data_IF_211830227429
#
_entry.id   IF_211830227429
#
_cell.length_a   1.000
_cell.length_b   1.000
_cell.length_c   1.000
_cell.angle_alpha   90.00
_cell.angle_beta   90.00
_cell.angle_gamma   90.00
#
_symmetry.space_group_name_H-M   'P 1'
#
loop_
_entity.id
_entity.type
_entity.pdbx_description
1 polymer ?
#
# COMPACT_ATOMS: atom_id res chain seq x y z
N UNK A 1 -0.96 25.54 -5.84
CA UNK A 1 -1.42 25.23 -6.90
C UNK A 1 -0.79 24.78 -7.95
N UNK A 2 0.18 23.42 -7.64
CA UNK A 2 1.04 23.20 -8.31
C UNK A 2 0.61 21.31 -8.77
N UNK A 3 -0.43 21.04 -8.20
CA UNK A 3 -1.09 20.09 -8.60
C UNK A 3 -2.29 20.08 -9.88
N UNK A 4 -2.13 20.93 -10.58
CA UNK A 4 -3.26 20.63 -11.48
C UNK A 4 -2.45 20.42 -13.06
N UNK A 5 -1.03 19.64 -12.99
CA UNK A 5 -0.40 18.86 -14.05
C UNK A 5 -0.37 17.65 -13.81
N UNK A 6 -0.76 17.27 -12.46
CA UNK A 6 -0.75 15.92 -12.25
C UNK A 6 -2.54 15.54 -12.12
N UNK A 7 -2.42 14.12 -13.79
CA UNK A 7 -3.75 14.02 -13.44
C UNK A 7 -3.91 12.54 -12.97
N UNK A 8 -4.84 11.67 -12.65
CA UNK A 8 -5.00 9.88 -12.64
C UNK A 8 -4.50 9.27 -13.93
N UNK A 9 -5.30 10.59 -15.07
CA UNK A 9 -5.05 9.58 -16.74
C UNK A 9 -3.22 9.46 -17.32
N UNK A 10 -3.07 10.37 -16.77
CA UNK A 10 -1.47 10.78 -16.98
C UNK A 10 -0.76 9.66 -16.30
N UNK A 11 -0.84 9.53 -14.71
CA UNK A 11 -0.47 8.12 -13.85
C UNK A 11 -0.45 6.94 -15.03
N UNK A 12 -2.26 6.79 -15.04
CA UNK A 12 -2.08 5.37 -15.20
C UNK A 12 -1.44 5.19 -16.95
N UNK A 13 -1.49 6.00 -17.88
CA UNK A 13 -1.11 6.36 -18.89
C UNK A 13 0.32 5.82 -18.99
N UNK A 14 0.74 6.65 -18.34
CA UNK A 14 2.88 6.21 -17.54
C UNK A 14 3.11 5.10 -17.18
N UNK A 15 1.90 4.43 -16.40
CA UNK A 15 1.94 3.17 -15.77
C UNK A 15 1.50 1.75 -16.70
N UNK A 16 1.21 2.39 -17.72
CA UNK A 16 0.45 1.11 -18.53
C UNK A 16 1.78 1.47 -20.11
N UNK A 17 2.31 2.31 -20.15
CA UNK A 17 2.73 2.66 -21.46
C UNK A 17 4.59 2.24 -20.74
N UNK A 18 4.91 2.69 -19.77
CA UNK A 18 6.35 1.63 -18.99
C UNK A 18 6.52 0.42 -18.55
N UNK A 19 5.04 0.13 -18.56
CA UNK A 19 5.04 -1.05 -17.76
C UNK A 19 5.31 -1.56 -16.26
N UNK A 20 4.49 -0.44 -15.50
CA UNK A 20 4.16 -0.66 -14.22
C UNK A 20 2.98 -1.66 -13.74
N UNK A 21 1.75 -0.91 -14.38
CA UNK A 21 0.51 -1.42 -14.19
C UNK A 21 -0.42 -1.79 -15.09
N UNK A 22 -0.77 -2.95 -15.66
CA UNK A 22 -1.81 -3.15 -16.65
C UNK A 22 -2.93 -3.94 -15.94
N UNK A 23 -3.68 -3.54 -17.23
CA UNK A 23 -5.43 -4.13 -16.73
C UNK A 23 -5.22 -6.03 -16.33
N UNK A 24 -5.72 -6.15 -15.91
CA UNK A 24 -5.79 -7.37 -15.76
C UNK A 24 -6.61 -8.50 -16.37
N UNK A 25 -5.74 -9.43 -17.20
CA UNK A 25 -6.83 -9.81 -17.92
C UNK A 25 -7.05 -9.55 -19.50
N UNK A 26 -6.37 -8.19 -19.95
CA UNK A 26 -6.62 -7.54 -20.90
C UNK A 26 -7.25 -8.21 -21.98
N UNK A 27 -6.31 -9.36 -22.64
CA UNK A 27 -6.88 -10.05 -23.90
C UNK A 27 -8.09 -10.50 -23.69
N UNK A 28 -8.60 -10.80 -22.86
CA UNK A 28 -10.44 -11.15 -22.80
C UNK A 28 -11.30 -9.94 -22.60
N UNK A 29 -10.42 -8.51 -22.56
CA UNK A 29 -11.49 -7.69 -22.16
C UNK A 29 -11.45 -7.29 -20.68
N UNK A 30 -10.48 -7.39 -20.10
CA UNK A 30 -10.31 -7.58 -18.60
C UNK A 30 -11.53 -7.69 -17.54
N UNK A 31 -11.24 -7.81 -16.62
CA UNK A 31 -11.92 -7.88 -15.17
C UNK A 31 -11.66 -6.14 -14.35
N UNK A 32 -13.06 -5.77 -14.39
CA UNK A 32 -13.31 -4.62 -13.85
C UNK A 32 -12.29 -4.11 -12.34
N UNK A 33 -11.35 -3.51 -12.55
CA UNK A 33 -10.53 -2.71 -11.39
C UNK A 33 -9.67 -4.28 -10.59
N UNK A 34 -9.12 -5.16 -11.85
CA UNK A 34 -8.17 -6.13 -11.64
C UNK A 34 -6.90 -5.72 -12.42
N UNK A 35 -5.84 -5.61 -11.53
CA UNK A 35 -4.76 -4.98 -11.89
C UNK A 35 -3.27 -5.78 -12.43
N UNK A 36 -2.47 -6.01 -12.99
CA UNK A 36 -1.64 -6.67 -12.70
C UNK A 36 -0.16 -5.70 -12.88
N UNK A 37 0.86 -5.91 -11.66
CA UNK A 37 2.02 -5.41 -11.82
C UNK A 37 3.00 -5.95 -13.07
N UNK A 38 2.97 -5.31 -13.80
CA UNK A 38 4.87 -5.44 -15.14
C UNK A 38 5.95 -5.63 -14.53
N UNK A 39 6.86 -5.51 -15.31
CA UNK A 39 8.09 -5.50 -15.09
C UNK A 39 8.75 -4.51 -13.95
N UNK A 40 8.50 -3.52 -14.24
CA UNK A 40 8.89 -2.67 -13.50
C UNK A 40 8.06 -2.23 -12.18
N UNK A 41 6.44 -2.36 -12.30
CA UNK A 41 5.85 -2.08 -11.09
C UNK A 41 6.39 -3.12 -10.41
N UNK A 42 6.07 -4.56 -10.41
CA UNK A 42 6.67 -5.48 -9.57
C UNK A 42 7.86 -5.23 -8.88
N UNK A 43 8.89 -4.86 -9.48
CA UNK A 43 10.56 -4.41 -8.79
C UNK A 43 10.14 -2.77 -7.60
N UNK A 44 8.97 -2.07 -8.39
CA UNK A 44 9.33 -0.85 -7.18
C UNK A 44 8.38 -1.35 -6.21
N UNK A 45 6.88 -2.53 -6.52
CA UNK A 45 6.52 -2.65 -5.06
C UNK A 45 7.19 -4.01 -4.10
N UNK A 46 8.00 -4.55 -4.61
CA UNK A 46 8.63 -5.13 -4.25
C UNK A 46 9.88 -4.66 -3.54
N UNK A 47 10.19 -3.08 -3.63
CA UNK A 47 10.97 -2.26 -3.19
C UNK A 47 10.74 -1.60 -2.17
N UNK A 48 9.17 -1.19 -2.05
CA UNK A 48 8.34 -0.35 -0.96
C UNK A 48 8.06 -1.52 0.14
N UNK A 49 8.07 -2.99 -0.19
CA UNK A 49 8.25 -4.22 0.61
C UNK A 49 8.85 -4.34 1.62
N UNK A 50 10.24 -4.32 0.54
CA UNK A 50 11.85 -4.56 1.20
C UNK A 50 12.09 -3.20 2.01
N UNK A 51 11.80 -2.15 1.73
CA UNK A 51 11.73 -1.03 2.80
C UNK A 51 11.05 -0.53 4.23
N UNK A 52 9.97 -1.29 3.84
CA UNK A 52 9.32 -1.75 5.12
C UNK A 52 9.49 -2.77 5.92
N UNK A 53 9.41 -4.27 5.28
CA UNK A 53 10.41 -4.96 5.92
C UNK A 53 11.57 -4.76 6.80
N UNK A 54 12.64 -4.30 6.09
CA UNK A 54 13.96 -3.73 6.66
C UNK A 54 13.75 -3.29 8.11
N UNK A 55 12.59 -1.79 8.24
CA UNK A 55 12.17 -0.78 8.82
C UNK A 55 11.86 -1.38 9.93
N UNK A 56 10.42 -1.97 9.74
CA UNK A 56 10.12 -2.14 10.82
C UNK A 56 10.19 -3.78 11.14
N UNK A 57 11.06 -4.65 10.62
CA UNK A 57 11.17 -5.66 10.72
C UNK A 57 12.78 -6.11 11.41
N UNK A 58 13.68 -5.82 10.28
CA UNK A 58 14.91 -6.45 10.38
C UNK A 58 15.49 -5.28 11.03
N UNK A 59 15.37 -4.29 11.21
CA UNK A 59 15.89 -3.40 12.17
C UNK A 59 15.69 -2.79 13.70
N UNK A 60 14.12 -3.57 13.79
CA UNK A 60 13.15 -3.42 15.12
C UNK A 60 14.18 -4.74 16.20
N UNK A 61 14.24 -4.35 17.28
CA UNK A 61 14.71 -5.39 18.37
C UNK A 61 12.98 -5.74 18.99
N UNK A 62 12.39 -5.32 18.68
CA UNK A 62 10.81 -6.00 19.33
C UNK A 62 10.51 -6.79 18.16
N UNK A 63 9.64 -6.31 17.06
CA UNK A 63 9.38 -7.03 15.79
C UNK A 63 9.88 -8.41 15.69
N UNK A 64 9.18 -9.34 14.97
CA UNK A 64 9.69 -10.40 13.87
C UNK A 64 8.45 -10.57 13.03
N UNK A 65 8.84 -11.86 12.25
CA UNK A 65 8.31 -11.63 11.26
C UNK A 65 7.02 -13.33 11.05
N UNK A 66 5.83 -13.08 9.62
CA UNK A 66 5.26 -14.27 10.22
C UNK A 66 4.49 -14.17 8.66
N UNK A 67 4.52 -15.00 8.14
CA UNK A 67 3.74 -15.54 6.96
C UNK A 67 2.56 -16.05 7.18
N UNK A 68 1.15 -15.86 7.78
CA UNK A 68 -0.31 -16.94 7.93
C UNK A 68 -0.52 -17.30 6.40
N UNK A 69 -1.43 -18.04 6.65
CA UNK A 69 -2.10 -19.03 5.30
C UNK A 69 -3.08 -18.16 5.17
N UNK A 70 -3.86 -18.03 3.90
CA UNK A 70 -4.63 -16.99 3.30
C UNK A 70 -5.62 -17.65 3.78
N UNK A 71 -6.23 -19.05 3.36
CA UNK A 71 -7.21 -19.80 3.78
C UNK A 71 -6.28 -20.38 5.51
N UNK A 72 -7.78 -20.32 6.10
CA UNK A 72 -7.84 -20.40 7.56
C UNK A 72 -9.29 -20.99 8.48
N UNK A 73 -9.33 -21.89 9.35
CA UNK A 73 -10.33 -22.01 10.05
C UNK A 73 -11.76 -20.96 9.72
N UNK A 74 -12.61 -21.19 9.26
CA UNK A 74 -14.12 -20.05 9.35
C UNK A 74 -14.33 -19.41 10.33
N UNK A 75 -14.28 -20.17 11.82
CA UNK A 75 -14.04 -19.66 13.24
C UNK A 75 -13.05 -18.88 13.48
N UNK A 76 -12.22 -18.35 12.57
CA UNK A 76 -11.35 -17.05 13.12
C UNK A 76 -12.47 -15.93 12.42
N UNK A 77 -12.92 -15.87 11.11
CA UNK A 77 -13.81 -15.12 10.78
C UNK A 77 -15.34 -15.07 11.53
N UNK A 78 -15.79 -15.90 12.50
CA UNK A 78 -16.61 -15.67 12.90
C UNK A 78 -16.05 -14.99 14.35
N UNK A 79 -15.44 -15.64 15.37
CA UNK A 79 -14.72 -14.55 16.12
C UNK A 79 -14.36 -13.13 16.11
N UNK A 80 -14.16 -13.01 14.92
CA UNK A 80 -13.17 -11.13 14.69
C UNK A 80 -14.13 -10.53 14.34
N UNK A 81 -16.06 -11.35 14.16
CA UNK A 81 -16.99 -10.78 13.76
C UNK A 81 -16.87 -10.16 12.38
N UNK A 82 -16.17 -11.03 11.26
CA UNK A 82 -16.60 -10.47 10.18
C UNK A 82 -17.34 -11.59 9.46
N UNK A 83 -17.88 -12.46 9.69
CA UNK A 83 -18.99 -12.90 8.97
C UNK A 83 -20.19 -12.42 9.25
N UNK A 84 -20.47 -11.83 10.30
CA UNK A 84 -21.54 -11.29 10.95
C UNK A 84 -21.58 -10.03 10.56
N UNK A 85 -20.53 -9.11 10.57
CA UNK A 85 -20.34 -7.63 10.98
C UNK A 85 -20.04 -6.92 9.40
N UNK A 86 -19.16 -7.90 8.72
CA UNK A 86 -18.43 -7.09 7.59
C UNK A 86 -18.70 -6.85 6.14
N UNK A 87 -19.28 -5.65 6.27
CA UNK A 87 -20.72 -5.44 5.57
C UNK A 87 -21.10 -3.90 5.08
N UNK A 88 -21.44 -3.75 3.39
CA UNK A 88 -21.98 -2.48 3.22
C UNK A 88 -22.91 -2.28 2.88
N UNK A 89 -23.93 -1.59 3.39
CA UNK A 89 -25.24 -1.06 3.21
C UNK A 89 -25.84 -0.47 1.76
N UNK A 90 -26.21 -1.48 0.91
CA UNK A 90 -26.26 -1.44 -0.49
C UNK A 90 -27.58 -1.09 -0.81
N UNK A 91 -27.98 -0.32 -2.06
CA UNK A 91 -28.92 0.06 -2.74
C UNK A 91 -28.99 -0.29 -4.64
N UNK A 92 -29.97 -0.39 -5.32
CA UNK A 92 -29.87 -0.47 -6.65
C UNK A 92 -30.85 0.99 -7.26
N UNK A 93 -30.26 1.76 -7.98
CA UNK A 93 -31.03 2.64 -8.58
C UNK A 93 -32.07 1.50 -9.46
N UNK A 94 -33.51 1.73 -9.32
CA UNK A 94 -34.48 1.29 -9.78
C UNK A 94 -34.19 1.69 -11.71
N UNK A 95 -34.23 2.62 -11.90
CA UNK A 95 -33.73 3.40 -13.21
C UNK A 95 -32.95 2.97 -14.34
N UNK A 96 -31.01 3.09 -13.68
CA UNK A 96 -30.21 2.39 -14.11
C UNK A 96 -29.77 1.16 -13.85
N UNK A 97 -29.91 1.06 -12.77
CA UNK A 97 -29.80 -0.29 -12.23
C UNK A 97 -28.29 -0.94 -11.52
N UNK A 98 -27.37 0.40 -11.71
CA UNK A 98 -26.14 0.84 -10.88
C UNK A 98 -26.62 0.97 -9.41
N UNK A 99 -25.71 0.10 -8.71
CA UNK A 99 -25.54 -0.41 -7.89
C UNK A 99 -24.45 0.73 -6.83
N UNK A 100 -25.40 1.20 -5.30
CA UNK A 100 -24.16 2.59 -4.83
C UNK A 100 -24.15 1.47 -3.17
N UNK A 101 -23.23 2.47 -2.27
CA UNK A 101 -23.18 2.38 -0.78
C UNK A 101 -24.24 3.78 -0.58
N UNK A 102 -25.13 2.97 0.41
CA UNK A 102 -25.77 4.63 0.59
C UNK A 102 -25.06 5.04 1.73
N UNK A 103 -24.40 4.40 2.44
CA UNK A 103 -23.47 5.28 3.44
C UNK A 103 -22.83 6.18 2.69
N UNK A 104 -21.81 6.17 1.26
CA UNK A 104 -21.19 6.76 0.64
C UNK A 104 -21.82 8.35 -0.09
N UNK A 105 -23.44 7.64 -0.65
CA UNK A 105 -23.81 8.90 -0.96
C UNK A 105 -24.41 9.37 0.20
N UNK A 106 -24.27 9.37 1.13
CA UNK A 106 -25.07 10.52 2.43
C UNK A 106 -23.76 11.22 2.73
N UNK A 107 -22.33 10.50 2.64
CA UNK A 107 -21.02 11.64 3.19
C UNK A 107 -21.19 12.20 1.71
N UNK A 108 -20.97 11.86 0.67
CA UNK A 108 -20.77 12.84 -0.80
C UNK A 108 -21.80 14.04 -0.82
N UNK A 109 -23.39 14.09 -0.24
CA UNK A 109 -24.40 14.75 -0.02
C UNK A 109 -23.86 15.57 1.17
N UNK A 110 -23.36 15.16 1.85
CA UNK A 110 -22.81 15.98 3.35
C UNK A 110 -21.76 16.82 2.74
N UNK A 111 -20.96 16.58 2.47
CA UNK A 111 -19.28 17.28 1.72
C UNK A 111 -19.89 18.31 0.58
N UNK A 112 -20.94 17.59 -0.11
CA UNK A 112 -21.18 18.88 -1.45
C UNK A 112 -21.88 20.10 -0.62
N UNK A 113 -22.90 19.95 0.59
CA UNK A 113 -23.96 20.87 0.91
C UNK A 113 -22.86 21.52 2.33
N UNK A 114 -22.06 21.01 2.75
CA UNK A 114 -20.82 21.51 4.31
C UNK A 114 -21.89 21.35 5.41
N UNK A 115 -22.56 20.08 5.17
CA UNK A 115 -22.93 19.67 6.59
C UNK A 115 -22.10 18.02 7.50
N UNK A 116 -22.05 18.14 8.53
CA UNK A 116 -21.44 17.18 9.20
C UNK A 116 -22.23 15.90 9.27
N UNK A 117 -23.52 15.79 8.33
CA UNK A 117 -23.88 14.06 8.23
C UNK A 117 -22.68 13.02 8.12
N UNK A 118 -22.80 12.42 9.02
CA UNK A 118 -21.99 10.82 9.37
C UNK A 118 -22.69 9.81 9.42
N UNK A 119 -22.76 9.27 8.23
CA UNK A 119 -23.66 7.71 8.52
C UNK A 119 -22.99 6.68 9.09
N UNK A 120 -21.55 6.48 9.60
CA UNK A 120 -21.66 5.04 10.49
C UNK A 120 -22.07 4.63 11.16
N UNK A 121 -22.66 5.30 12.14
CA UNK A 121 -24.13 4.73 13.33
C UNK A 121 -24.73 4.85 12.99
N UNK A 122 -25.77 4.68 11.59
CA UNK A 122 -26.77 4.92 11.21
C UNK A 122 -27.54 3.45 11.23
N UNK A 123 -28.72 3.52 11.19
CA UNK A 123 -29.67 2.23 10.81
C UNK A 123 -29.81 2.26 8.96
N UNK A 124 -30.10 1.14 8.49
CA UNK A 124 -30.40 0.99 7.42
C UNK A 124 -32.25 2.24 7.04
N UNK A 125 -32.59 2.49 8.08
CA UNK A 125 -33.92 3.11 7.94
C UNK A 125 -33.90 4.13 8.10
N UNK A 126 -32.65 4.49 8.84
CA UNK A 126 -32.05 6.31 8.93
C UNK A 126 -31.50 6.49 7.98
N UNK A 127 -30.61 5.61 7.29
CA UNK A 127 -30.20 5.98 6.18
C UNK A 127 -30.76 6.27 4.34
N UNK A 128 -32.16 5.07 4.89
CA UNK A 128 -32.92 5.62 3.88
C UNK A 128 -34.01 6.74 3.48
N UNK A 129 -34.23 6.85 5.08
CA UNK A 129 -34.71 8.26 5.22
C UNK A 129 -34.31 9.46 4.73
N UNK A 130 -33.23 9.27 5.23
CA UNK A 130 -32.52 10.31 4.54
C UNK A 130 -32.40 10.93 3.47
N UNK A 131 -32.14 9.91 2.65
CA UNK A 131 -31.87 10.18 1.12
C UNK A 131 -32.88 10.26 0.74
N UNK A 132 -34.06 9.89 1.22
CA UNK A 132 -35.34 10.26 0.54
C UNK A 132 -35.77 11.56 1.20
N UNK A 133 -35.44 12.31 2.23
CA UNK A 133 -35.58 13.27 2.54
C UNK A 133 -35.14 14.51 1.99
N UNK A 134 -33.48 14.38 2.03
CA UNK A 134 -32.46 15.12 1.00
C UNK A 134 -32.96 15.20 -0.47
N UNK A 135 -33.49 14.07 -1.15
CA UNK A 135 -33.51 14.34 -2.64
C UNK A 135 -32.28 13.88 -3.45
N UNK A 136 -31.47 12.95 -2.49
CA UNK A 136 -29.89 12.21 -2.96
C UNK A 136 -30.68 11.49 -4.53
N UNK A 137 -30.09 11.61 -5.56
CA UNK A 137 -30.31 11.36 -6.55
C UNK A 137 -28.71 10.20 -7.10
N UNK A 138 -28.75 9.48 -7.54
CA UNK A 138 -28.16 8.66 -8.63
C UNK A 138 -27.08 8.89 -9.16
N UNK A 139 -26.20 9.59 -9.12
CA UNK A 139 -24.97 9.79 -9.44
C UNK A 139 -24.73 9.37 -11.08
N UNK A 140 -25.12 8.30 -11.39
CA UNK A 140 -24.77 7.90 -13.07
C UNK A 140 -26.02 8.06 -14.02
N UNK A 141 -27.19 8.57 -13.40
CA UNK A 141 -28.21 8.65 -14.01
C UNK A 141 -28.98 9.97 -13.79
N UNK A 142 -29.46 10.34 -12.53
CA UNK A 142 -29.98 11.28 -11.97
C UNK A 142 -31.20 11.14 -11.27
N UNK A 143 -31.83 9.85 -11.14
CA UNK A 143 -32.96 8.99 -11.08
C UNK A 143 -32.86 9.10 -9.14
N UNK A 144 -33.99 9.15 -8.50
CA UNK A 144 -34.29 9.27 -7.27
C UNK A 144 -34.89 8.04 -6.87
N UNK A 145 -35.57 6.92 -7.40
CA UNK A 145 -35.48 5.65 -6.87
C UNK A 145 -35.06 4.49 -7.10
N UNK A 146 -35.23 4.27 -5.70
CA UNK A 146 -33.80 2.67 -5.06
C UNK A 146 -34.01 2.04 -4.64
N UNK A 147 -33.98 1.13 -4.43
CA UNK A 147 -34.03 -0.47 -3.68
C UNK A 147 -34.43 0.04 -1.99
N UNK A 148 -34.76 -0.99 -1.81
CA UNK A 148 -34.49 -1.17 -0.10
C UNK A 148 -32.86 -0.93 0.02
N UNK A 149 -31.94 -1.10 0.98
CA UNK A 149 -30.72 -1.00 1.72
C UNK A 149 -30.59 -2.32 1.71
N UNK A 150 -29.69 -3.24 1.29
CA UNK A 150 -29.30 -4.39 1.99
C UNK A 150 -27.90 -4.98 2.25
N UNK A 151 -27.67 -5.45 3.39
CA UNK A 151 -26.41 -6.32 3.95
C UNK A 151 -25.62 -6.79 3.24
N UNK A 152 -24.68 -6.52 2.58
CA UNK A 152 -23.25 -6.93 1.77
C UNK A 152 -22.23 -7.64 2.30
N UNK A 153 -21.84 -8.19 2.50
CA UNK A 153 -21.14 -9.57 3.45
C UNK A 153 -19.72 -8.95 2.22
N UNK A 154 -18.57 -8.38 2.82
CA UNK A 154 -17.67 -8.48 1.60
C UNK A 154 -16.35 -9.19 2.18
N UNK A 155 -16.98 -10.67 2.24
CA UNK A 155 -16.20 -11.69 2.40
C UNK A 155 -16.15 -12.60 0.90
N UNK A 156 -15.36 -12.86 0.35
CA UNK A 156 -15.12 -14.04 -0.79
C UNK A 156 -15.31 -15.06 0.01
N UNK A 157 -16.30 -16.07 -0.43
CA UNK A 157 -16.57 -17.47 -0.10
C UNK A 157 -16.23 -18.43 -1.22
N UNK A 158 -15.47 -19.24 -1.04
CA UNK A 158 -15.13 -20.64 -1.32
C UNK A 158 -15.16 -21.59 -0.94
N UNK A 159 -15.40 -22.42 -0.95
CA UNK A 159 -14.91 -23.95 -0.62
C UNK A 159 -14.12 -25.02 -0.97
N UNK A 160 -13.86 -25.93 0.07
CA UNK A 160 -12.43 -27.11 0.32
C UNK A 160 -13.20 -28.02 0.26
N UNK A 161 -12.38 -29.43 -0.68
CA UNK A 161 -13.33 -30.72 -0.49
C UNK A 161 -13.75 -30.52 -2.07
N UNK A 162 -14.87 -31.70 -1.90
CA UNK A 162 -15.77 -32.02 -3.54
C UNK A 162 -16.97 -31.57 -3.55
N UNK A 163 -17.64 -31.35 -2.15
CA UNK A 163 -18.83 -30.69 -2.02
C UNK A 163 -19.21 -29.07 -1.62
N UNK A 164 -19.76 -28.51 -2.29
CA UNK A 164 -19.91 -26.74 -2.14
C UNK A 164 -21.69 -26.46 -1.24
N UNK A 165 -20.77 -27.12 -0.17
CA UNK A 165 -21.90 -26.92 1.20
C UNK A 165 -21.81 -26.23 2.37
N UNK A 166 -22.43 -26.05 3.30
CA UNK A 166 -21.95 -24.98 4.43
C UNK A 166 -20.90 -25.74 5.05
N UNK A 167 -20.52 -26.88 5.23
CA UNK A 167 -19.71 -27.43 6.28
C UNK A 167 -17.98 -27.53 5.21
N UNK A 168 -18.13 -27.24 4.34
CA UNK A 168 -17.16 -26.93 3.25
C UNK A 168 -16.96 -25.06 2.83
N UNK A 169 -17.58 -24.66 3.58
CA UNK A 169 -17.02 -23.23 3.48
C UNK A 169 -15.92 -22.48 4.50
N UNK A 170 -15.22 -22.18 3.30
CA UNK A 170 -14.48 -21.33 4.13
C UNK A 170 -14.20 -19.49 2.89
N UNK A 171 -13.38 -19.21 3.78
CA UNK A 171 -12.96 -17.42 3.21
C UNK A 171 -11.63 -17.09 2.46
N UNK A 172 -11.60 -16.69 1.72
CA UNK A 172 -10.65 -15.62 1.42
C UNK A 172 -10.25 -14.67 2.61
N UNK A 173 -9.34 -14.34 3.24
CA UNK A 173 -9.12 -13.79 3.81
C UNK A 173 -9.08 -12.12 4.00
N UNK A 174 -9.65 -11.23 4.47
CA UNK A 174 -10.39 -9.62 4.13
C UNK A 174 -8.85 -8.76 4.99
N UNK A 175 -8.23 -9.60 5.37
CA UNK A 175 -6.98 -8.56 6.23
C UNK A 175 -6.19 -9.98 6.57
N UNK A 176 -4.76 -9.41 7.41
CA UNK A 176 -3.69 -10.33 7.19
C UNK A 176 -3.76 -9.97 8.86
N UNK A 177 -4.73 -9.29 10.02
CA UNK A 177 -4.48 -9.28 11.35
C UNK A 177 -4.98 -10.16 11.42
N UNK A 178 -6.05 -10.86 11.36
CA UNK A 178 -6.22 -12.37 12.17
C UNK A 178 -5.36 -13.25 11.99
N UNK A 179 -4.47 -13.62 10.97
CA UNK A 179 -3.61 -14.45 10.87
C UNK A 179 -2.58 -13.97 11.71
N UNK A 180 -2.34 -13.28 12.33
CA UNK A 180 -0.91 -12.76 13.58
C UNK A 180 -2.00 -12.87 14.94
N UNK A 181 -3.32 -12.63 15.10
CA UNK A 181 -3.72 -13.27 16.27
C UNK A 181 -3.79 -14.58 16.87
N UNK A 182 -4.25 -14.87 15.94
CA UNK A 182 -3.86 -16.59 16.11
C UNK A 182 -3.13 -17.18 16.05
N UNK A 183 -2.27 -16.54 15.91
CA UNK A 183 -0.46 -17.55 16.18
C UNK A 183 0.15 -16.67 17.18
N UNK A 184 -0.17 -15.36 18.08
CA UNK A 184 0.27 -14.80 18.94
C UNK A 184 0.99 -15.69 19.89
N UNK A 185 0.51 -16.97 20.41
CA UNK A 185 1.51 -17.74 21.28
C UNK A 185 2.25 -18.20 20.92
N UNK A 186 2.03 -19.19 18.86
CA UNK A 186 2.93 -19.93 18.86
C UNK A 186 4.32 -18.72 18.51
N UNK A 187 4.30 -17.55 17.58
CA UNK A 187 4.89 -16.86 17.88
C UNK A 187 5.77 -16.64 18.90
N UNK A 188 5.14 -16.06 20.13
CA UNK A 188 5.90 -15.58 21.43
C UNK A 188 6.27 -16.52 22.37
N UNK A 189 6.20 -18.16 22.18
CA UNK A 189 7.06 -19.40 22.38
C UNK A 189 7.95 -19.43 21.77
N UNK A 190 7.88 -19.47 20.55
CA UNK A 190 8.57 -20.31 19.48
C UNK A 190 9.70 -18.63 19.33
N UNK A 191 9.46 -17.34 19.13
CA UNK A 191 10.62 -16.23 19.35
C UNK A 191 11.08 -15.71 20.71
N UNK A 192 10.69 -16.53 22.12
CA UNK A 192 11.16 -15.91 23.20
C UNK A 192 11.09 -14.75 23.60
N UNK A 193 10.20 -13.90 23.15
CA UNK A 193 10.09 -12.36 23.05
C UNK A 193 9.06 -12.11 24.63
N UNK A 194 9.74 -11.07 24.73
CA UNK A 194 8.75 -10.75 26.01
C UNK A 194 8.08 -9.24 25.50
N UNK A 195 6.66 -8.66 26.24
CA UNK A 195 5.98 -7.24 26.12
C UNK A 195 7.22 -6.56 26.36
N UNK A 196 7.18 -5.36 25.60
CA UNK A 196 6.46 -5.40 24.38
C UNK A 196 7.34 -5.82 22.86
N UNK A 197 6.36 -7.06 22.44
CA UNK A 197 6.99 -7.08 20.94
C UNK A 197 5.73 -7.28 19.94
N UNK A 198 6.20 -7.37 18.28
CA UNK A 198 5.82 -7.03 17.39
C UNK A 198 5.60 -8.19 16.12
N UNK A 199 4.53 -8.70 16.08
CA UNK A 199 4.10 -9.62 14.68
C UNK A 199 4.30 -8.58 13.53
N UNK A 200 4.59 -8.62 12.37
CA UNK A 200 4.60 -8.19 11.08
C UNK A 200 4.12 -9.41 9.84
N UNK A 201 3.41 -8.99 9.28
CA UNK A 201 3.01 -9.80 8.11
C UNK A 201 3.14 -9.03 6.62
N UNK A 202 3.71 -9.25 5.72
CA UNK A 202 2.98 -8.52 4.28
C UNK A 202 2.10 -9.98 4.12
N UNK A 203 1.47 -9.36 3.04
CA UNK A 203 0.18 -10.92 2.45
C UNK A 203 -0.95 -10.19 1.50
N UNK A 204 -1.48 -11.18 0.74
CA UNK A 204 -2.67 -10.81 0.03
C UNK A 204 -3.80 -10.56 1.09
N UNK A 205 -4.95 -9.98 0.43
CA UNK A 205 -5.90 -9.73 1.43
C UNK A 205 -7.53 -9.64 0.44
N UNK A 206 -8.23 -9.75 0.44
CA UNK A 206 -9.19 -9.89 -0.46
C UNK A 206 -10.87 -9.35 0.09
N UNK A 207 -11.16 -8.55 -0.80
CA UNK A 207 -12.54 -7.55 -0.34
C UNK A 207 -13.61 -7.54 -1.43
N UNK A 208 -14.89 -8.25 -1.26
CA UNK A 208 -15.42 -8.35 -2.55
C UNK A 208 -15.65 -6.97 -2.52
N UNK A 209 -15.25 -5.80 -2.77
CA UNK A 209 -15.74 -4.48 -2.84
C UNK A 209 -16.48 -4.52 -3.75
N UNK A 210 -17.91 -3.25 -3.63
CA UNK A 210 -18.89 -3.00 -4.97
C UNK A 210 -18.30 -2.00 -5.74
N UNK A 211 -17.88 -1.07 -5.22
CA UNK A 211 -17.14 -0.10 -6.11
C UNK A 211 -15.78 0.33 -6.44
N UNK A 212 -15.21 -0.68 -6.40
CA UNK A 212 -13.48 -0.65 -7.01
C UNK A 212 -13.25 0.09 -7.59
N UNK A 213 -12.09 1.16 -7.59
CA UNK A 213 -12.00 2.35 -8.56
C UNK A 213 -10.85 3.08 -8.11
N UNK A 214 -10.64 4.39 -8.77
CA UNK A 214 -9.47 4.83 -8.67
C UNK A 214 -8.35 4.08 -8.96
N UNK A 215 -8.18 3.52 -9.91
CA UNK A 215 -6.24 2.21 -10.34
C UNK A 215 -6.61 1.37 -9.19
N UNK A 216 -5.06 1.41 -8.85
CA UNK A 216 -5.28 0.37 -7.98
C UNK A 216 -4.95 0.68 -5.96
N UNK A 217 -5.64 1.88 -6.22
CA UNK A 217 -6.30 2.46 -4.95
C UNK A 217 -7.37 1.75 -3.91
N UNK A 218 -8.55 1.22 -5.37
CA UNK A 218 -9.16 0.06 -4.53
C UNK A 218 -9.50 -0.89 -4.93
N UNK A 219 -9.33 -1.74 -5.06
CA UNK A 219 -9.16 -3.05 -5.87
C UNK A 219 -9.92 -4.18 -4.74
N UNK A 220 -10.25 -5.44 -5.14
CA UNK A 220 -10.82 -6.96 -4.53
C UNK A 220 -9.36 -7.63 -4.04
N UNK A 221 -8.55 -7.44 -4.52
CA UNK A 221 -7.38 -8.16 -4.47
C UNK A 221 -5.96 -7.43 -3.99
N UNK A 222 -5.23 -6.78 -2.85
CA UNK A 222 -4.72 -6.19 -2.81
C UNK A 222 -3.53 -6.55 -2.04
N UNK A 223 -2.45 -6.34 -1.53
CA UNK A 223 -1.46 -6.49 -0.17
C UNK A 223 -1.45 -5.67 1.14
N UNK A 224 -1.37 -6.24 1.89
CA UNK A 224 -1.40 -4.99 3.25
C UNK A 224 0.42 -5.76 3.93
N UNK A 225 0.23 -4.66 4.46
CA UNK A 225 2.04 -4.75 5.58
C UNK A 225 1.45 -4.16 6.61
N UNK A 226 0.77 -5.54 7.88
CA UNK A 226 0.46 -5.15 9.10
C UNK A 226 1.72 -5.85 10.05
N UNK A 227 1.70 -4.72 11.12
CA UNK A 227 2.23 -4.98 12.41
C UNK A 227 1.23 -5.28 13.48
N UNK A 228 0.65 -6.21 14.25
CA UNK A 228 0.70 -6.18 15.45
C UNK A 228 1.56 -5.86 16.40
N UNK A 229 1.31 -4.73 17.10
CA UNK A 229 2.00 -4.28 18.23
C UNK A 229 1.67 -5.09 19.61
N UNK A 230 1.94 -5.62 20.13
CA UNK A 230 1.19 -6.48 21.95
C UNK A 230 2.23 -5.57 22.65
N UNK A 231 1.48 -4.71 23.56
CA UNK A 231 2.26 -4.24 24.73
C UNK A 231 1.41 -4.34 26.35
N UNK A 232 1.83 -3.87 27.58
CA UNK A 232 1.14 -4.13 28.60
C UNK A 232 -0.10 -3.07 28.59
N UNK A 233 -1.27 -3.66 29.35
CA UNK A 233 -2.25 -2.54 29.16
C UNK A 233 -1.85 -1.24 29.80
N UNK A 234 -2.66 -0.15 29.29
CA UNK A 234 -2.10 1.64 30.30
C UNK A 234 -0.85 1.67 29.85
N UNK A 235 0.07 1.20 29.12
CA UNK A 235 1.06 1.49 27.79
C UNK A 235 1.04 1.89 26.57
N UNK A 236 -0.08 1.73 26.00
CA UNK A 236 -1.00 0.96 24.67
C UNK A 236 -1.13 2.65 24.10
N UNK A 237 -1.33 3.62 24.77
CA UNK A 237 -1.20 5.62 24.27
C UNK A 237 0.08 5.78 23.52
N UNK A 238 0.97 5.32 24.64
CA UNK A 238 2.30 5.83 24.65
C UNK A 238 3.07 4.84 23.04
N UNK A 239 2.56 3.88 23.15
CA UNK A 239 3.28 2.92 21.63
C UNK A 239 2.26 3.38 20.60
N UNK A 240 1.19 3.79 20.74
CA UNK A 240 -0.24 4.31 19.81
C UNK A 240 1.20 5.93 19.20
N UNK A 241 1.35 6.81 20.23
CA UNK A 241 2.15 7.93 19.61
C UNK A 241 3.62 7.37 19.07
N UNK A 242 4.18 6.50 19.64
CA UNK A 242 4.94 5.87 18.95
C UNK A 242 5.41 5.61 17.44
N UNK A 243 4.24 4.40 17.31
CA UNK A 243 4.16 4.06 16.00
C UNK A 243 3.27 4.92 14.85
N UNK A 244 2.35 6.13 15.82
CA UNK A 244 2.19 7.11 14.58
C UNK A 244 3.48 8.06 13.85
N UNK A 245 4.13 8.56 15.08
CA UNK A 245 5.35 9.02 14.68
C UNK A 245 6.03 8.67 13.74
N UNK A 246 6.78 7.15 14.13
CA UNK A 246 7.28 6.15 13.27
C UNK A 246 7.03 5.76 12.01
N UNK A 247 5.33 5.80 11.81
CA UNK A 247 5.24 5.50 10.80
C UNK A 247 5.18 6.56 9.61
N UNK A 248 4.81 8.10 10.38
CA UNK A 248 5.08 9.38 10.06
C UNK A 248 6.40 9.58 8.97
N UNK A 249 7.66 9.34 9.92
CA UNK A 249 9.26 9.56 9.40
C UNK A 249 9.34 8.63 8.22
N UNK A 250 8.67 7.14 8.62
CA UNK A 250 8.64 6.29 7.31
C UNK A 250 9.11 6.84 6.07
N UNK A 251 7.55 7.41 5.62
CA UNK A 251 6.67 8.06 4.41
C UNK A 251 7.75 9.01 3.86
N UNK A 252 8.29 10.26 4.75
CA UNK A 252 9.19 11.16 4.58
C UNK A 252 10.50 11.04 4.23
N UNK A 253 10.99 10.12 5.06
CA UNK A 253 12.47 9.07 5.01
C UNK A 253 12.58 8.68 3.26
N UNK A 254 11.69 8.24 2.48
CA UNK A 254 11.83 7.36 1.54
C UNK A 254 10.99 8.64 0.38
N UNK A 255 11.23 10.07 0.93
CA UNK A 255 11.28 10.81 0.08
C UNK A 255 9.65 11.74 -0.37
N UNK A 256 8.77 10.98 0.61
CA UNK A 256 7.02 11.47 0.25
C UNK A 256 7.06 12.71 1.31
N UNK A 257 6.42 13.80 0.46
CA UNK A 257 6.84 15.30 0.85
C UNK A 257 5.34 15.07 2.09
N UNK A 258 5.71 15.50 2.79
CA UNK A 258 5.12 16.27 4.43
C UNK A 258 3.88 17.40 3.17
N UNK A 259 4.14 18.20 3.15
CA UNK A 259 2.87 18.95 2.39
C UNK A 259 1.91 18.04 1.53
N UNK A 260 2.19 16.68 1.08
CA UNK A 260 1.21 15.83 0.71
C UNK A 260 0.33 14.81 1.45
N UNK A 261 0.83 15.22 2.61
CA UNK A 261 0.71 13.89 3.48
C UNK A 261 -0.40 14.69 5.13
N UNK A 262 -1.30 13.93 5.54
CA UNK A 262 -2.05 14.81 6.97
C UNK A 262 -2.44 13.32 7.28
N UNK A 263 -2.44 13.69 8.90
CA UNK A 263 -2.88 13.01 10.07
C UNK A 263 -4.40 13.21 10.27
N UNK A 264 -5.40 12.63 10.50
CA UNK A 264 -6.67 12.40 11.08
C UNK A 264 -6.94 11.42 12.29
N UNK A 265 -7.05 12.28 13.22
CA UNK A 265 -7.04 11.23 14.42
C UNK A 265 -8.84 10.97 14.18
N UNK A 266 -9.10 10.06 14.65
CA UNK A 266 -11.06 10.02 14.68
C UNK A 266 -11.50 10.10 15.85
N UNK A 267 -12.83 11.16 15.24
CA UNK A 267 -13.34 11.00 16.91
C UNK A 267 -13.91 9.79 17.44
N UNK A 268 -14.61 10.39 19.07
CA UNK A 268 -15.35 9.38 19.41
C UNK A 268 -16.35 8.75 18.91
N UNK A 269 -16.98 9.53 17.96
CA UNK A 269 -18.02 8.68 17.59
C UNK A 269 -17.65 7.85 16.24
N UNK A 270 -16.65 8.41 15.24
CA UNK A 270 -16.30 7.12 13.93
C UNK A 270 -15.05 6.25 14.87
N UNK A 271 -15.06 6.19 16.00
CA UNK A 271 -13.89 4.73 16.29
C UNK A 271 -14.44 3.67 16.11
N UNK A 272 -14.39 2.27 15.76
CA UNK A 272 -14.38 1.03 16.04
C UNK A 272 -14.89 0.60 17.41
N UNK A 273 -15.88 0.00 17.50
CA UNK A 273 -16.16 -0.65 18.89
C UNK A 273 -14.98 -1.22 19.44
N UNK A 274 -14.09 -1.77 18.99
CA UNK A 274 -12.70 -2.79 19.37
C UNK A 274 -11.56 -1.53 19.59
N UNK A 275 -12.14 -0.19 18.99
CA UNK A 275 -10.80 0.87 18.76
C UNK A 275 -10.49 1.60 20.10
N UNK A 276 -9.98 2.13 20.60
CA UNK A 276 -9.39 3.40 22.10
C UNK A 276 -9.13 4.65 21.06
N UNK A 277 -8.28 4.53 20.47
CA UNK A 277 -7.69 5.60 19.47
C UNK A 277 -7.26 5.35 17.99
N UNK A 278 -7.88 5.96 17.35
CA UNK A 278 -7.05 5.70 15.63
C UNK A 278 -6.85 6.96 14.77
N UNK A 279 -6.22 6.60 14.04
CA UNK A 279 -4.95 7.97 13.59
C UNK A 279 -4.84 7.43 12.00
N UNK A 280 -5.72 8.37 10.94
CA UNK A 280 -5.55 7.92 9.58
C UNK A 280 -4.34 8.92 8.60
N UNK A 281 -3.28 8.31 8.46
CA UNK A 281 -2.79 8.72 7.62
C UNK A 281 -3.26 8.93 5.98
N UNK A 282 -3.26 9.88 5.44
CA UNK A 282 -4.34 10.28 4.45
C UNK A 282 -3.32 10.76 3.18
N UNK A 283 -3.23 10.61 1.71
CA UNK A 283 -2.17 11.26 1.32
C UNK A 283 -3.10 12.09 -0.43
N UNK A 284 -2.65 13.34 -0.32
CA UNK A 284 -3.53 14.05 -1.38
C UNK A 284 -2.94 13.45 -3.02
N UNK A 285 -3.57 12.87 -3.39
CA UNK A 285 -3.95 12.40 -4.55
C UNK A 285 -4.48 13.07 -5.72
N UNK A 286 -4.88 12.85 -6.59
CA UNK A 286 -5.34 13.86 -7.59
C UNK A 286 -7.40 13.59 -7.91
N UNK A 287 -7.11 12.61 -7.21
CA UNK A 287 -8.80 12.71 -6.74
C UNK A 287 -9.51 13.11 -5.91
N UNK A 288 -8.20 13.61 -4.80
CA UNK A 288 -8.60 13.94 -3.63
C UNK A 288 -7.58 13.43 -2.31
N UNK A 289 -7.68 13.62 -1.46
CA UNK A 289 -7.55 13.15 0.13
C UNK A 289 -8.18 11.52 0.27
N UNK A 290 -7.18 10.31 0.18
CA UNK A 290 -7.29 8.68 0.18
C UNK A 290 -6.55 8.69 1.46
N UNK A 291 -7.13 7.68 2.69
CA UNK A 291 -6.32 7.06 3.44
C UNK A 291 -5.12 5.60 2.91
N UNK A 292 -3.88 6.21 3.37
CA UNK A 292 -2.54 5.13 2.94
C UNK A 292 -2.42 4.23 4.39
N UNK A 293 -2.66 4.54 5.06
CA UNK A 293 -2.59 3.37 6.50
C UNK A 293 -3.24 4.03 7.86
N UNK A 294 -3.41 3.24 8.85
CA UNK A 294 -4.28 3.24 10.15
C UNK A 294 -3.36 2.55 10.84
N UNK A 295 -3.34 4.60 12.17
CA UNK A 295 -2.62 3.30 13.29
C UNK A 295 -3.76 3.00 14.28
N UNK A 296 -4.33 1.90 14.50
CA UNK A 296 -5.10 1.46 15.85
C UNK A 296 -4.84 1.26 17.20
N UNK A 297 -5.56 2.21 18.19
CA UNK A 297 -5.21 1.38 19.72
C UNK A 297 -6.42 0.43 19.53
N UNK A 298 -6.44 -1.04 19.52
CA UNK A 298 -7.43 -2.27 19.59
C UNK A 298 -7.65 -2.63 20.55
N UNK A 299 -6.80 -2.35 22.01
CA UNK A 299 -6.76 -3.05 22.97
C UNK A 299 -6.40 -4.27 23.47
N UNK A 300 -7.45 -4.89 24.15
CA UNK A 300 -7.00 -6.67 23.89
C UNK A 300 -8.72 -7.37 23.06
N UNK A 301 -9.10 -6.68 22.79
CA UNK A 301 -10.68 -7.33 21.92
C UNK A 301 -10.34 -8.48 21.16
N UNK A 302 -8.89 -8.70 19.97
CA UNK A 302 -8.98 -9.21 19.19
C UNK A 302 -8.71 -10.79 20.09
N UNK A 303 -7.35 -10.57 20.37
CA UNK A 303 -7.21 -11.66 21.61
C UNK A 303 -8.52 -12.37 22.57
N UNK A 304 -8.99 -11.46 22.94
CA UNK A 304 -10.18 -12.03 24.19
C UNK A 304 -10.98 -12.37 22.92
N UNK A 305 -11.37 -12.20 22.06
CA UNK A 305 -12.40 -12.59 20.89
C UNK A 305 -12.06 -14.11 20.70
N UNK A 306 -10.60 -13.97 20.40
CA UNK A 306 -10.24 -15.68 19.92
C UNK A 306 -10.02 -16.44 21.20
N UNK A 307 -9.45 -15.76 22.17
CA UNK A 307 -9.44 -16.62 23.51
C UNK A 307 -11.30 -17.39 23.65
N UNK A 308 -11.70 -16.45 23.87
CA UNK A 308 -13.34 -17.15 23.80
C UNK A 308 -14.34 -17.73 23.05
N UNK A 309 -14.03 -17.48 22.08
CA UNK A 309 -14.10 -18.49 20.67
C UNK A 309 -13.74 -20.00 20.87
N UNK A 310 -12.29 -19.78 21.00
CA UNK A 310 -11.55 -21.35 21.30
C UNK A 310 -11.62 -21.65 22.08
N UNK A 311 -11.99 -21.13 23.52
CA UNK A 311 -11.90 -21.88 24.75
C UNK A 311 -9.74 -22.00 25.04
N UNK A 312 -8.92 -21.41 24.51
CA UNK A 312 -7.85 -21.51 24.67
C UNK A 312 -6.96 -19.72 25.17
N UNK A 313 -6.11 -19.92 26.16
CA UNK A 313 -5.42 -19.29 26.55
C UNK A 313 -4.67 -18.14 25.77
N UNK A 314 -4.98 -17.05 25.63
CA UNK A 314 -4.45 -15.78 24.97
C UNK A 314 -3.54 -15.13 25.90
N UNK A 315 -3.76 -15.16 27.46
CA UNK A 315 -3.23 -14.25 28.39
C UNK A 315 -1.37 -14.88 28.02
N UNK A 316 -0.96 -13.26 28.16
CA UNK A 316 0.67 -13.24 28.48
C UNK A 316 1.40 -13.56 30.20
N UNK A 317 1.94 -14.28 30.00
CA UNK A 317 2.21 -14.40 31.78
C UNK A 317 4.04 -13.23 31.48
N UNK A 318 3.40 -12.69 32.64
CA UNK A 318 4.88 -11.61 32.75
C UNK A 318 5.93 -12.02 33.96
N UNK A 319 6.73 -12.63 33.90
CA UNK A 319 7.70 -12.93 34.80
C UNK A 319 8.37 -12.19 35.50
N UNK A 320 8.36 -10.95 35.44
CA UNK A 320 8.77 -9.71 36.53
C UNK A 320 8.00 -9.68 37.25
N UNK A 321 6.62 -9.45 37.15
CA UNK A 321 5.95 -9.37 38.27
C UNK A 321 4.83 -10.52 38.56
N UNK A 322 4.89 -11.66 38.08
CA UNK A 322 4.48 -12.76 38.41
C UNK A 322 2.63 -12.26 37.99
N UNK A 323 2.14 -11.72 36.79
CA UNK A 323 0.90 -11.47 36.64
C UNK A 323 0.76 -12.09 35.13
N UNK A 324 -0.80 -12.51 35.31
CA UNK A 324 -1.47 -12.60 33.54
C UNK A 324 -1.94 -11.77 33.21
N UNK A 325 -2.28 -11.25 31.98
CA UNK A 325 -2.86 -10.46 31.38
C UNK A 325 -3.17 -10.66 29.93
N UNK A 326 -4.36 -10.57 29.62
CA UNK A 326 -4.53 -10.10 27.97
C UNK A 326 -3.55 -8.97 27.59
N UNK A 327 -2.71 -9.22 26.13
CA UNK A 327 -2.01 -7.56 25.70
C UNK A 327 -2.79 -7.34 25.16
N UNK A 328 -2.43 -5.59 25.45
CA UNK A 328 -2.95 -4.26 24.43
C UNK A 328 -2.39 -4.49 23.02
N UNK A 329 -2.98 -4.10 21.57
CA UNK A 329 -2.59 -3.90 20.31
C UNK A 329 -2.63 -2.80 20.06
N UNK A 330 -1.51 -2.26 19.61
CA UNK A 330 -1.49 -1.29 18.69
C UNK A 330 -1.37 -1.32 17.08
N UNK A 331 -1.73 -1.32 16.43
CA UNK A 331 -2.06 -1.85 15.03
C UNK A 331 -1.35 -0.91 13.88
N UNK A 332 -0.42 -0.52 13.58
CA UNK A 332 -0.35 0.37 11.83
C UNK A 332 -0.46 -1.14 10.87
N UNK A 333 -1.46 -0.47 9.96
CA UNK A 333 -2.08 -1.36 9.19
C UNK A 333 -2.06 -0.29 8.09
N UNK A 334 -1.19 -0.84 6.60
CA UNK A 334 -0.84 -0.39 5.63
C UNK A 334 -1.35 -1.05 4.20
N UNK A 335 -1.94 -0.65 3.45
CA UNK A 335 -2.03 -1.44 2.24
C UNK A 335 -0.70 -1.04 1.19
N UNK A 336 -0.23 -1.68 0.84
CA UNK A 336 1.19 -1.99 -0.11
C UNK A 336 1.20 -1.10 -1.15
N UNK A 337 0.08 -1.58 -2.27
CA UNK A 337 -1.00 -1.01 -3.57
C UNK A 337 -1.24 0.18 -3.20
N UNK A 338 -2.03 1.11 -2.08
CA UNK A 338 -2.12 2.06 -1.69
C UNK A 338 -0.75 3.27 -1.93
N UNK A 339 0.23 2.71 -1.15
CA UNK A 339 1.11 3.53 -0.40
C UNK A 339 2.30 3.39 -1.62
N UNK A 340 2.40 2.25 -2.60
CA UNK A 340 3.00 2.52 -4.06
C UNK A 340 2.76 3.43 -4.84
N UNK A 341 1.30 3.66 -4.84
CA UNK A 341 0.66 4.91 -5.91
C UNK A 341 0.95 5.97 -5.05
N UNK A 342 0.78 5.78 -4.02
CA UNK A 342 1.22 7.49 -3.39
C UNK A 342 2.71 7.80 -4.06
N UNK A 343 4.09 6.36 -3.61
CA UNK A 343 4.76 7.41 -3.74
C UNK A 343 5.32 7.77 -5.40
N UNK A 344 4.73 7.01 -6.33
CA UNK A 344 4.13 6.96 -7.46
C UNK A 344 3.55 8.25 -8.09
N UNK A 345 2.46 8.94 -7.09
CA UNK A 345 1.89 9.70 -7.66
C UNK A 345 3.23 10.93 -7.10
N UNK A 346 3.64 10.92 -6.02
CA UNK A 346 4.24 11.87 -5.27
C UNK A 346 5.65 12.38 -6.17
N UNK A 347 6.35 11.30 -6.47
CA UNK A 347 7.23 11.10 -7.60
C UNK A 347 7.27 11.72 -9.34
N UNK A 348 5.70 11.43 -9.59
CA UNK A 348 5.60 12.18 -11.16
C UNK A 348 5.98 13.59 -11.36
N UNK A 349 6.48 14.08 -12.27
CA UNK A 349 6.85 15.15 -12.55
C UNK A 349 6.76 15.70 -13.85
N UNK A 350 6.49 16.79 -14.71
CA UNK A 350 6.71 17.29 -15.65
C UNK A 350 7.29 18.46 -15.83
N UNK A 351 9.14 18.59 -16.09
CA UNK A 351 10.02 19.39 -16.03
C UNK A 351 9.97 20.11 -17.89
N UNK A 352 9.59 21.41 -17.56
CA UNK A 352 10.27 22.16 -18.23
C UNK A 352 11.76 22.55 -18.72
N UNK A 353 12.76 21.80 -19.74
CA UNK A 353 13.83 22.10 -19.28
C UNK A 353 14.52 22.89 -20.22
N UNK A 354 13.77 23.52 -21.44
CA UNK A 354 14.06 24.25 -22.54
C UNK A 354 12.47 24.59 -22.84
N UNK A 355 12.47 25.44 -23.47
CA UNK A 355 11.27 26.42 -24.47
C UNK A 355 10.63 25.16 -25.03
N UNK A 356 9.57 24.70 -24.83
CA UNK A 356 9.12 23.40 -25.69
C UNK A 356 9.37 22.03 -25.04
N UNK A 357 10.57 21.97 -24.31
CA UNK A 357 11.08 20.56 -24.41
C UNK A 357 10.53 20.34 -23.17
N UNK A 358 9.43 19.71 -22.54
CA UNK A 358 8.84 18.89 -20.90
C UNK A 358 9.82 17.60 -21.11
N UNK A 359 10.55 17.40 -20.02
CA UNK A 359 10.96 15.78 -19.78
C UNK A 359 9.56 15.26 -18.59
N UNK A 360 9.18 14.36 -18.59
CA UNK A 360 8.23 13.40 -17.61
C UNK A 360 9.66 12.27 -16.95
N UNK A 361 9.60 12.66 -15.52
CA UNK A 361 10.07 12.31 -14.18
C UNK A 361 9.60 11.42 -13.45
N UNK A 362 10.11 10.57 -12.95
CA UNK A 362 9.76 9.87 -11.92
C UNK A 362 10.57 10.10 -10.56
N UNK A 363 10.68 11.12 -9.44
CA UNK A 363 11.71 11.35 -8.79
C UNK A 363 11.67 10.52 -7.31
N UNK A 364 11.57 9.13 -7.84
CA UNK A 364 11.86 8.16 -6.74
C UNK A 364 13.06 8.62 -5.35
N UNK A 365 12.96 8.07 -4.64
CA UNK A 365 13.56 7.64 -3.63
C UNK A 365 14.37 6.49 -4.27
N UNK A 366 16.35 6.70 -4.03
CA UNK A 366 16.73 5.32 -4.92
C UNK A 366 16.74 4.60 -4.80
N UNK A 367 16.41 4.38 -3.42
CA UNK A 367 15.85 3.11 -2.48
C UNK A 367 14.53 2.10 -3.08
N UNK A 368 13.73 3.43 -3.87
CA UNK A 368 12.65 2.45 -4.13
C UNK A 368 12.53 2.35 -5.94
N UNK A 369 13.17 2.87 -6.47
CA UNK A 369 13.43 3.10 -8.02
C UNK A 369 13.31 1.92 -8.61
N UNK A 370 12.88 1.28 -9.64
CA UNK A 370 12.49 -0.10 -9.59
C UNK A 370 13.70 -0.53 -10.80
N UNK A 371 14.57 0.31 -11.22
CA UNK A 371 15.82 -0.14 -11.75
C UNK A 371 16.93 1.16 -11.08
N UNK A 372 17.92 0.67 -10.66
CA UNK A 372 19.02 1.47 -9.91
C UNK A 372 19.69 2.18 -10.40
N UNK A 373 20.17 1.50 -11.44
CA UNK A 373 21.33 2.13 -12.69
C UNK A 373 20.73 1.72 -14.17
N UNK A 374 20.92 2.57 -15.12
CA UNK A 374 21.07 2.08 -16.38
C UNK A 374 22.77 2.38 -17.17
N UNK A 375 23.28 1.03 -17.69
CA UNK A 375 24.69 1.28 -18.62
C UNK A 375 23.84 1.88 -20.07
N UNK A 376 24.60 2.67 -20.29
CA UNK A 376 24.53 3.31 -21.65
C UNK A 376 25.80 3.58 -22.53
N UNK A 377 26.07 2.47 -23.46
CA UNK A 377 27.52 2.80 -23.85
C UNK A 377 26.97 3.87 -25.42
N UNK A 378 27.86 5.04 -25.41
CA UNK A 378 28.26 5.91 -25.75
C UNK A 378 28.32 5.84 -27.51
N UNK A 379 28.41 4.51 -28.31
CA UNK A 379 28.18 3.75 -28.98
C UNK A 379 28.44 2.45 -29.34
N UNK A 380 27.73 1.46 -30.00
CA UNK A 380 27.78 0.22 -30.32
C UNK A 380 29.04 -0.60 -30.53
N UNK A 381 30.21 0.31 -30.62
CA UNK A 381 31.32 -0.38 -30.64
C UNK A 381 31.85 -0.77 -28.95
N UNK A 382 31.43 0.26 -28.12
CA UNK A 382 31.78 0.24 -26.38
C UNK A 382 31.04 -1.32 -25.71
N UNK A 383 30.04 -1.44 -26.83
CA UNK A 383 28.55 -2.36 -26.10
C UNK A 383 29.30 -3.51 -25.65
N UNK A 384 29.87 -4.20 -26.03
CA UNK A 384 30.76 -5.19 -25.51
C UNK A 384 31.55 -4.99 -24.16
N UNK A 385 32.25 -4.18 -24.16
CA UNK A 385 32.91 -3.37 -22.77
C UNK A 385 31.59 -2.86 -21.65
N UNK A 386 31.09 -2.48 -21.97
CA UNK A 386 30.01 -1.77 -20.97
C UNK A 386 28.50 -3.39 -20.97
N UNK A 387 28.85 -3.73 -21.69
CA UNK A 387 28.09 -5.22 -20.96
C UNK A 387 28.62 -5.91 -19.71
N UNK A 388 30.37 -5.68 -19.82
CA UNK A 388 30.94 -6.33 -18.41
C UNK A 388 31.14 -5.61 -16.90
N UNK A 389 30.84 -3.99 -17.19
CA UNK A 389 30.05 -3.33 -16.41
C UNK A 389 28.84 -3.60 -16.02
N UNK A 390 27.82 -3.77 -16.82
CA UNK A 390 26.27 -4.24 -16.59
C UNK A 390 26.43 -5.33 -16.13
N UNK A 391 26.78 -6.85 -16.52
CA UNK A 391 26.93 -7.49 -15.56
C UNK A 391 27.67 -7.74 -14.27
N UNK A 392 28.26 -7.17 -14.15
CA UNK A 392 28.81 -6.97 -12.61
C UNK A 392 28.03 -6.26 -11.75
N UNK A 393 27.61 -5.21 -12.31
CA UNK A 393 26.40 -4.37 -11.40
C UNK A 393 25.28 -5.63 -11.22
N UNK A 394 24.58 -6.45 -11.82
CA UNK A 394 23.28 -6.87 -12.17
C UNK A 394 23.52 -7.95 -11.10
N UNK A 395 24.67 -8.07 -10.47
CA UNK A 395 24.97 -9.25 -9.23
C UNK A 395 24.51 -8.89 -8.04
N UNK A 396 24.31 -7.24 -8.26
CA UNK A 396 23.93 -6.35 -6.70
C UNK A 396 22.69 -5.66 -6.80
N UNK A 397 22.38 -5.31 -7.97
CA UNK A 397 20.80 -4.94 -8.43
C UNK A 397 19.82 -4.64 -9.64
N UNK A 398 18.81 -4.86 -9.67
CA UNK A 398 18.14 -4.25 -10.93
C UNK A 398 18.79 -3.25 -11.77
N UNK A 399 19.21 -3.48 -12.81
CA UNK A 399 20.08 -2.74 -13.52
C UNK A 399 19.44 -2.91 -15.26
N UNK A 400 19.54 -2.02 -16.28
CA UNK A 400 19.23 -2.19 -17.36
C UNK A 400 20.60 -1.77 -18.39
N UNK A 401 20.31 -1.99 -19.18
CA UNK A 401 21.48 -1.57 -20.76
C UNK A 401 20.72 -1.61 -22.15
N UNK A 402 20.76 0.10 -22.39
CA UNK A 402 20.38 0.59 -23.60
C UNK A 402 21.37 1.18 -24.49
N UNK A 403 21.55 0.47 -25.70
CA UNK A 403 22.43 0.71 -26.65
C UNK A 403 21.74 1.75 -28.10
N UNK A 404 20.23 2.07 -27.24
CA UNK A 404 19.33 2.25 -28.95
C UNK A 404 18.93 3.73 -29.59
N UNK A 405 19.59 4.00 -30.04
CA UNK A 405 19.09 5.89 -30.25
C UNK A 405 20.44 6.82 -29.75
N UNK A 406 20.24 7.96 -29.67
CA UNK A 406 20.80 8.78 -29.14
C UNK A 406 20.82 9.12 -27.40
N UNK A 407 21.88 9.22 -26.77
CA UNK A 407 22.15 9.22 -25.45
C UNK A 407 21.20 10.19 -24.75
N UNK A 408 20.77 11.45 -25.38
CA UNK A 408 19.99 12.01 -24.71
C UNK A 408 18.41 11.51 -24.97
N UNK A 409 18.30 11.02 -25.51
CA UNK A 409 16.70 10.22 -25.78
C UNK A 409 16.78 8.40 -24.65
N UNK A 410 17.93 8.13 -24.20
CA UNK A 410 18.22 6.68 -23.25
C UNK A 410 18.28 7.79 -21.96
N UNK A 411 18.69 8.50 -22.11
CA UNK A 411 18.70 9.80 -20.56
C UNK A 411 16.90 10.04 -20.42
N UNK A 412 16.19 10.39 -21.15
CA UNK A 412 14.29 10.45 -20.64
C UNK A 412 14.09 9.38 -20.74
N UNK A 413 14.45 8.12 -21.14
CA UNK A 413 13.84 6.76 -21.30
C UNK A 413 13.96 6.44 -19.55
N UNK A 414 15.34 6.66 -19.19
CA UNK A 414 15.28 6.45 -17.37
C UNK A 414 15.09 7.68 -16.63
N UNK A 415 14.83 8.84 -17.36
CA UNK A 415 13.82 9.77 -16.46
C UNK A 415 12.34 9.40 -15.89
N UNK A 416 11.53 8.91 -17.06
CA UNK A 416 10.44 8.67 -16.94
C UNK A 416 9.56 7.36 -16.26
N UNK A 417 11.30 6.23 -16.01
CA UNK A 417 11.37 5.31 -15.40
C UNK A 417 11.67 4.96 -14.15
N UNK A 418 12.05 6.49 -13.50
CA UNK A 418 13.11 6.82 -12.24
C UNK A 418 14.33 6.35 -12.23
N UNK A 419 14.95 5.96 -12.99
CA UNK A 419 16.33 5.42 -12.42
C UNK A 419 16.86 6.49 -12.54
N UNK A 420 17.98 6.32 -10.71
CA UNK A 420 18.90 7.45 -10.14
C UNK A 420 19.79 7.63 -11.24
N UNK A 421 20.66 6.51 -11.58
CA UNK A 421 21.86 6.81 -12.11
C UNK A 421 22.02 6.04 -13.57
N UNK A 422 22.48 6.96 -14.63
CA UNK A 422 22.92 6.82 -16.07
C UNK A 422 23.91 6.84 -16.14
N UNK A 423 24.60 5.31 -16.56
CA UNK A 423 26.05 5.31 -16.53
C UNK A 423 26.78 5.69 -17.97
N UNK A 424 27.16 6.19 -18.22
CA UNK A 424 27.79 6.23 -19.99
C UNK A 424 28.82 5.46 -19.82
N UNK A 425 28.86 4.52 -20.69
CA UNK A 425 30.57 4.29 -21.14
C UNK A 425 30.63 5.03 -22.31
N UNK A 426 31.92 5.52 -22.69
CA UNK A 426 32.75 6.38 -23.99
C UNK A 426 33.86 6.02 -23.75
N UNK A 427 34.35 6.97 -24.76
CA UNK A 427 35.68 6.21 -25.94
C UNK A 427 37.09 6.77 -24.69
N UNK A 428 36.57 7.46 -24.08
CA UNK A 428 37.58 7.92 -22.98
C UNK A 428 37.68 7.19 -21.91
N UNK A 429 36.65 6.18 -21.47
CA UNK A 429 36.77 5.63 -20.72
C UNK A 429 38.01 4.02 -21.25
N UNK A 430 37.82 3.85 -21.97
CA UNK A 430 39.32 2.99 -22.64
C UNK A 430 40.50 3.65 -21.94
N UNK A 431 40.83 4.83 -22.68
CA UNK A 431 42.16 5.58 -22.00
C UNK A 431 42.37 5.91 -20.14
N UNK A 432 40.89 6.49 -19.47
CA UNK A 432 41.29 6.70 -18.03
C UNK A 432 40.26 5.43 -16.99
N UNK A 433 40.08 4.67 -17.92
CA UNK A 433 38.96 4.16 -17.17
C UNK A 433 37.79 4.30 -16.06
N UNK A 434 37.73 5.66 -16.54
CA UNK A 434 36.24 6.05 -15.96
C UNK A 434 35.52 6.40 -16.32
N UNK A 435 33.85 6.06 -16.01
CA UNK A 435 32.40 6.47 -16.46
C UNK A 435 31.81 7.86 -16.01
N UNK A 436 31.57 8.06 -17.21
CA UNK A 436 30.10 9.34 -16.60
C UNK A 436 28.77 8.67 -15.77
N UNK A 437 28.85 9.44 -14.58
CA UNK A 437 27.57 9.06 -14.31
C UNK A 437 26.49 10.26 -14.58
N UNK A 438 25.09 10.01 -14.75
CA UNK A 438 24.07 11.28 -14.62
C UNK A 438 22.90 10.98 -13.58
N UNK A 439 23.28 12.13 -12.65
CA UNK A 439 22.17 11.97 -11.46
C UNK A 439 20.73 12.19 -12.62
N UNK A 440 19.88 11.67 -12.15
CA UNK A 440 18.39 11.64 -12.86
C UNK A 440 18.18 13.36 -12.12
N UNK A 441 18.24 13.95 -10.93
CA UNK A 441 17.20 14.88 -10.34
C UNK A 441 18.05 16.16 -10.68
N UNK A 442 18.81 16.48 -10.60
CA UNK A 442 19.99 17.47 -10.91
C UNK A 442 20.49 17.19 -12.27
N UNK A 443 20.30 16.35 -13.03
CA UNK A 443 21.32 15.62 -14.46
C UNK A 443 22.63 16.25 -14.30
N UNK A 444 23.34 16.28 -12.88
CA UNK A 444 24.76 16.75 -13.09
C UNK A 444 25.05 15.21 -13.39
N UNK A 445 26.37 15.85 -14.22
CA UNK A 445 27.44 14.52 -14.40
C UNK A 445 28.76 14.43 -13.68
N UNK A 446 28.94 13.12 -13.55
CA UNK A 446 30.37 13.15 -12.51
C UNK A 446 31.42 12.12 -13.35
N UNK A 447 32.11 12.33 -13.64
CA UNK A 447 33.55 11.26 -13.85
C UNK A 447 33.90 10.76 -12.50
N UNK A 448 33.79 9.11 -12.74
CA UNK A 448 34.22 8.24 -11.57
C UNK A 448 35.07 7.23 -12.11
N UNK A 449 36.09 6.86 -11.27
CA UNK A 449 36.30 5.05 -12.13
C UNK A 449 35.68 4.26 -11.97
N UNK A 450 35.63 3.17 -13.20
CA UNK A 450 34.91 1.69 -12.73
C UNK A 450 35.03 1.64 -11.80
N UNK A 451 36.08 1.02 -11.07
CA UNK A 451 36.10 0.16 -10.16
C UNK A 451 35.21 0.57 -8.60
N UNK A 452 35.04 2.06 -8.74
CA UNK A 452 34.14 3.19 -7.50
C UNK A 452 32.85 2.85 -7.80
N UNK A 453 32.03 2.08 -8.82
CA UNK A 453 30.64 2.92 -9.59
C UNK A 453 29.88 1.91 -8.79
N UNK A 454 30.13 0.56 -8.11
CA UNK A 454 29.65 -0.25 -7.32
C UNK A 454 29.61 0.74 -5.65
N UNK A 455 30.37 1.26 -5.01
CA UNK A 455 30.40 1.83 -4.16
C UNK A 455 29.89 3.30 -4.36
N UNK A 456 29.65 3.86 -5.20
CA UNK A 456 28.78 5.40 -5.45
C UNK A 456 27.34 5.11 -5.41
N UNK A 457 27.08 3.96 -6.27
CA UNK A 457 25.57 3.28 -6.21
C UNK A 457 25.05 2.96 -4.70
N UNK A 458 25.89 2.24 -3.94
CA UNK A 458 25.36 1.80 -2.65
C UNK A 458 25.05 2.25 -1.83
N UNK A 459 26.01 3.52 -1.72
CA UNK A 459 25.85 4.73 -1.14
C UNK A 459 24.88 5.27 -1.29
N UNK A 460 24.31 5.95 -2.42
CA UNK A 460 23.45 6.56 -2.87
C UNK A 460 21.47 6.09 -2.69
N UNK A 461 21.67 4.80 -2.30
CA UNK A 461 20.40 4.25 -2.55
C UNK A 461 19.98 3.13 -1.14
N UNK A 462 21.25 3.66 -0.29
CA UNK A 462 20.87 3.60 0.86
C UNK A 462 19.52 3.93 1.90
N UNK A 463 19.06 3.22 2.60
CA UNK A 463 17.61 3.64 2.84
C UNK A 463 17.77 2.97 4.89
#
# INVERSE_FOLDING_TARGET
MENSKKTMEKIVALCKNRGFIFPGSEIYGGLANSWDYGPLGVEFKNNVKRAWWKKFVQESRYNVGLDAAIIMNPETWVASGHVGGFSDPLMDCKGCKARHRADKLIEEYAFQNGTDDNPASWTFEQMAAFIKEKGIVCPDCGGSDFTDIKKFNLMFKTFIGVTEDSTNTVYLRPETAQGIFVNFNSVQRSSRKKLPFGICQIGKSFRNEITPGNFVFRTREFEQMELEFFCKPGTDLEWFAYWKNFCHQWLLDLGMRDENLRLRDHSPEELCFYSKATTDFEFLFPFGWGELWGVADRTDYDLGQHEKHSGKDCTYFDQETGEHYTPYVVEPSLGADRVALAFLVDAYDEEEIAEGDVRTVLHFHPALAPVKAAVLPLSKKLSEKALELFDDLAKEWNVEFDETGSIGKRYRRQDEIGTPFCITYDFDTENDGCVTVRDRDSMEQVRIPLAEVKAYIAERIKF
#
